data_IF_334122500399
#
_entry.id   IF_334122500399
#
_cell.length_a   1.000
_cell.length_b   1.000
_cell.length_c   1.000
_cell.angle_alpha   90.00
_cell.angle_beta   90.00
_cell.angle_gamma   90.00
#
_symmetry.space_group_name_H-M   'P 1'
#
loop_
_entity.id
_entity.type
_entity.pdbx_description
1 polymer ?
#
# COMPACT_ATOMS: atom_id res chain seq x y z
N UNK A 1 -10.60 33.40 -8.46
CA UNK A 1 -11.29 32.41 -9.48
C UNK A 1 -11.47 31.33 -8.99
N UNK A 2 -12.01 30.01 -9.28
CA UNK A 2 -11.90 28.74 -8.34
C UNK A 2 -10.58 27.97 -9.52
N UNK A 3 -9.49 27.40 -9.00
CA UNK A 3 -9.14 26.45 -9.51
C UNK A 3 -9.84 25.72 -10.75
N UNK A 4 -9.72 25.32 -11.75
CA UNK A 4 -10.10 24.42 -12.50
C UNK A 4 -9.91 22.70 -11.72
N UNK A 5 -10.84 21.79 -11.81
CA UNK A 5 -10.85 20.57 -11.60
C UNK A 5 -9.91 19.81 -12.79
N UNK A 6 -8.81 19.46 -12.15
CA UNK A 6 -8.04 18.92 -13.40
C UNK A 6 -8.19 17.30 -12.89
N UNK A 7 -9.35 16.80 -13.83
CA UNK A 7 -9.18 15.32 -13.98
C UNK A 7 -8.25 14.38 -14.06
N UNK A 8 -7.51 13.75 -13.08
CA UNK A 8 -6.40 12.97 -13.39
C UNK A 8 -6.66 11.99 -14.53
N UNK A 9 -5.50 12.67 -15.52
CA UNK A 9 -5.68 11.61 -17.07
C UNK A 9 -4.94 10.44 -16.52
N UNK A 10 -5.64 9.22 -16.19
CA UNK A 10 -4.94 8.40 -15.28
C UNK A 10 -4.74 7.56 -16.86
N UNK A 11 -3.76 6.85 -16.77
CA UNK A 11 -3.27 6.50 -18.15
C UNK A 11 -4.25 5.13 -18.56
N UNK A 12 -5.06 4.76 -19.34
CA UNK A 12 -5.89 3.90 -19.37
C UNK A 12 -5.25 3.09 -20.13
N UNK A 13 -5.00 1.51 -19.47
CA UNK A 13 -4.43 0.60 -20.01
C UNK A 13 -4.49 0.21 -21.59
N UNK A 14 -3.60 0.75 -22.64
CA UNK A 14 -3.93 -0.33 -23.95
C UNK A 14 -4.44 -1.58 -24.13
N UNK A 15 -5.70 -2.21 -24.62
CA UNK A 15 -4.87 -3.27 -24.79
C UNK A 15 -3.59 -3.92 -25.85
N UNK A 16 -3.54 -4.87 -24.84
CA UNK A 16 -2.08 -5.62 -25.22
C UNK A 16 -0.88 -5.24 -24.64
N UNK A 17 -0.85 -4.22 -24.04
CA UNK A 17 0.65 -3.69 -22.98
C UNK A 17 0.97 -5.14 -22.08
N UNK A 18 1.56 -5.98 -22.77
CA UNK A 18 1.91 -7.01 -21.79
C UNK A 18 3.03 -6.40 -20.82
N UNK A 19 2.33 -6.57 -19.18
CA UNK A 19 3.13 -6.56 -18.22
C UNK A 19 4.14 -7.92 -18.35
N UNK A 20 5.40 -7.41 -18.31
CA UNK A 20 6.77 -8.61 -18.24
C UNK A 20 7.32 -8.27 -16.77
N UNK A 21 6.37 -8.97 -15.97
CA UNK A 21 6.77 -8.93 -14.69
C UNK A 21 7.48 -10.13 -14.75
N UNK A 22 8.90 -10.16 -15.01
CA UNK A 22 9.36 -11.35 -14.32
C UNK A 22 9.94 -11.06 -13.34
N UNK A 23 9.29 -11.79 -12.15
CA UNK A 23 9.95 -11.72 -10.39
C UNK A 23 11.60 -11.27 -10.30
N UNK A 24 11.54 -10.05 -9.82
CA UNK A 24 12.85 -9.96 -9.38
C UNK A 24 12.81 -10.64 -7.96
N UNK A 25 13.45 -11.74 -8.01
CA UNK A 25 13.96 -11.80 -6.61
C UNK A 25 15.07 -11.30 -5.67
N UNK A 26 14.93 -10.75 -4.91
CA UNK A 26 15.87 -9.83 -4.29
C UNK A 26 17.29 -11.05 -3.74
N UNK A 27 18.34 -10.27 -4.42
CA UNK A 27 19.68 -11.30 -3.61
C UNK A 27 19.45 -11.23 -1.91
N UNK A 28 18.78 -12.26 -1.40
CA UNK A 28 19.38 -12.40 0.01
C UNK A 28 20.46 -12.27 0.57
N UNK A 29 20.20 -11.12 1.46
CA UNK A 29 21.55 -10.19 2.08
C UNK A 29 21.00 -11.12 3.48
N UNK A 30 21.71 -11.83 4.16
CA UNK A 30 21.11 -11.60 5.88
C UNK A 30 21.80 -11.19 6.63
N UNK A 31 20.33 -10.47 6.98
CA UNK A 31 20.34 -9.05 8.00
C UNK A 31 19.85 -9.86 9.16
N UNK A 32 20.38 -10.22 10.41
CA UNK A 32 20.02 -10.52 11.63
C UNK A 32 18.94 -9.78 12.34
N UNK A 33 17.80 -9.96 12.60
CA UNK A 33 17.19 -9.42 13.46
C UNK A 33 17.10 -9.09 14.38
N UNK A 34 17.69 -7.69 14.99
CA UNK A 34 18.00 -6.88 16.61
C UNK A 34 16.74 -5.73 16.73
N UNK A 35 16.14 -6.52 17.64
CA UNK A 35 14.91 -5.64 17.95
C UNK A 35 15.36 -4.77 18.91
N UNK A 36 15.86 -3.29 17.87
CA UNK A 36 15.98 -1.88 19.23
C UNK A 36 14.22 -1.09 19.12
N UNK A 37 13.74 -1.46 20.66
CA UNK A 37 13.07 -0.88 20.66
C UNK A 37 14.21 0.42 21.36
N UNK A 38 13.72 1.46 21.00
CA UNK A 38 13.83 2.90 21.95
C UNK A 38 12.74 3.04 22.51
N UNK A 39 12.69 4.04 23.32
CA UNK A 39 11.95 4.53 24.50
C UNK A 39 10.72 5.63 23.34
N UNK A 40 9.73 5.91 23.65
CA UNK A 40 8.91 6.98 22.93
C UNK A 40 9.25 7.51 21.41
N UNK A 41 9.58 6.55 20.46
CA UNK A 41 10.31 7.39 19.46
C UNK A 41 9.32 7.11 18.38
N UNK A 42 9.11 7.78 17.07
CA UNK A 42 8.10 8.35 16.30
C UNK A 42 8.36 7.28 15.47
N UNK A 43 9.39 5.89 15.28
CA UNK A 43 9.25 5.13 14.62
C UNK A 43 9.97 3.86 15.53
N UNK A 44 9.07 2.53 15.11
CA UNK A 44 9.41 1.54 15.24
C UNK A 44 9.05 0.30 14.34
N UNK A 45 9.95 -1.08 14.41
CA UNK A 45 9.44 -2.11 13.52
C UNK A 45 8.69 -2.98 14.07
N UNK A 46 8.38 -4.12 14.16
CA UNK A 46 7.39 -4.95 14.10
C UNK A 46 6.82 -5.95 13.47
N UNK A 47 7.20 -7.46 13.88
CA UNK A 47 6.62 -8.40 12.90
C UNK A 47 4.87 -8.72 12.51
N UNK A 48 4.61 -8.35 11.47
CA UNK A 48 2.92 -9.11 11.09
C UNK A 48 2.78 -10.66 10.57
N UNK A 49 2.62 -11.16 11.52
CA UNK A 49 2.12 -12.94 10.79
C UNK A 49 1.34 -12.84 9.77
N UNK A 50 1.48 -13.44 8.56
CA UNK A 50 0.00 -13.66 7.36
C UNK A 50 0.56 -15.18 7.20
N UNK A 51 -0.35 -16.15 7.79
CA UNK A 51 -0.46 -17.45 7.38
C UNK A 51 1.25 -17.95 8.04
N UNK A 52 2.18 -18.67 7.00
CA UNK A 52 3.54 -19.00 7.36
C UNK A 52 4.32 -18.05 6.90
N UNK A 53 4.25 -16.22 6.36
CA UNK A 53 4.91 -15.14 6.00
C UNK A 53 4.90 -14.47 7.00
N UNK A 54 6.27 -13.74 7.13
CA UNK A 54 6.42 -12.98 8.21
C UNK A 54 7.14 -11.38 7.47
N UNK A 55 5.56 -10.53 7.59
CA UNK A 55 5.79 -9.13 7.15
C UNK A 55 6.76 -7.97 7.99
N UNK A 56 7.85 -8.03 7.79
CA UNK A 56 8.87 -6.86 8.67
C UNK A 56 8.05 -5.24 8.40
N UNK A 57 7.26 -4.76 9.83
CA UNK A 57 6.81 -3.79 9.03
C UNK A 57 7.08 -2.71 10.37
N UNK A 58 7.66 -1.55 9.49
CA UNK A 58 7.85 -0.26 10.04
C UNK A 58 6.82 0.38 9.96
N UNK A 59 6.52 1.02 11.63
CA UNK A 59 5.42 1.88 12.12
C UNK A 59 6.29 3.38 12.47
N UNK A 60 5.79 4.47 11.57
CA UNK A 60 6.86 6.02 11.65
C UNK A 60 5.45 7.01 11.68
N UNK A 61 5.94 8.25 12.45
CA UNK A 61 5.26 9.35 12.13
C UNK A 61 6.35 10.20 11.86
N UNK A 62 7.86 9.71 11.92
CA UNK A 62 8.78 10.55 11.22
C UNK A 62 9.46 10.20 9.56
N UNK A 63 9.23 11.58 8.69
CA UNK A 63 9.81 11.40 8.08
C UNK A 63 11.47 10.85 7.82
N UNK A 64 11.99 11.19 8.21
CA UNK A 64 13.40 10.80 8.27
C UNK A 64 13.41 8.97 7.93
N UNK A 65 12.38 8.46 8.70
CA UNK A 65 12.63 7.22 8.77
C UNK A 65 11.71 6.44 7.69
N UNK A 66 11.04 7.58 7.04
CA UNK A 66 10.44 7.01 5.28
C UNK A 66 11.51 7.44 4.33
N UNK A 67 12.24 8.20 4.28
CA UNK A 67 13.38 8.94 3.50
C UNK A 67 14.49 7.13 3.65
N UNK A 68 14.72 6.70 4.72
CA UNK A 68 15.45 5.46 5.08
C UNK A 68 14.91 4.06 4.49
N UNK A 69 13.34 4.31 4.27
CA UNK A 69 12.35 3.07 4.12
C UNK A 69 12.65 3.19 2.54
N UNK A 70 12.39 4.38 1.99
CA UNK A 70 12.35 4.59 0.26
C UNK A 70 13.95 4.22 -0.09
N UNK A 71 14.96 4.70 0.29
CA UNK A 71 16.36 4.28 -0.16
C UNK A 71 16.73 2.94 0.13
N UNK A 72 16.23 2.32 1.18
CA UNK A 72 16.12 0.54 1.13
C UNK A 72 15.35 0.01 -0.16
N UNK A 73 14.03 0.37 -0.37
CA UNK A 73 13.68 -0.56 -1.43
C UNK A 73 14.22 -0.24 -2.66
N UNK A 74 14.32 1.94 -2.97
CA UNK A 74 15.56 1.78 -4.14
C UNK A 74 16.64 0.59 -4.53
N UNK A 75 17.70 0.63 -2.90
CA UNK A 75 18.78 -0.14 -3.30
C UNK A 75 18.17 -1.72 -3.72
N UNK A 76 17.26 -2.14 -3.00
CA UNK A 76 17.12 -3.64 -2.95
C UNK A 76 16.51 -4.05 -4.70
N UNK A 77 15.75 -3.01 -5.17
CA UNK A 77 15.58 -3.10 -7.03
C UNK A 77 16.42 -2.47 -7.86
N UNK A 78 17.70 -1.93 -6.96
CA UNK A 78 18.50 -1.24 -8.16
C UNK A 78 19.18 -1.92 -9.56
N UNK A 79 18.54 -1.62 -10.23
CA UNK A 79 18.81 -2.25 -11.97
C UNK A 79 18.17 -3.64 -12.25
N UNK A 80 17.00 -3.50 -11.17
CA UNK A 80 16.16 -4.20 -11.67
C UNK A 80 15.31 -4.00 -13.19
N UNK A 81 15.36 -4.42 -14.24
CA UNK A 81 14.73 -3.89 -15.85
C UNK A 81 13.39 -3.79 -15.21
N UNK A 82 12.35 -4.40 -14.55
CA UNK A 82 11.10 -4.42 -14.63
C UNK A 82 10.28 -3.89 -13.54
N UNK A 83 9.04 -3.59 -13.86
CA UNK A 83 8.58 -2.84 -12.95
C UNK A 83 7.90 -3.95 -11.58
N UNK A 84 7.52 -2.95 -10.53
CA UNK A 84 7.47 -3.29 -9.45
C UNK A 84 6.08 -3.20 -8.49
N UNK A 85 5.56 -4.22 -8.15
CA UNK A 85 3.78 -3.65 -7.49
C UNK A 85 4.54 -3.47 -6.21
N UNK A 86 3.76 -2.49 -5.25
CA UNK A 86 3.50 -1.88 -4.50
C UNK A 86 2.25 -1.89 -4.22
N UNK A 87 2.02 -2.40 -3.17
CA UNK A 87 0.50 -2.86 -2.12
C UNK A 87 -0.01 -1.37 -1.75
N UNK A 88 -0.50 -0.72 -1.85
CA UNK A 88 -0.96 0.49 -1.28
C UNK A 88 -2.48 0.84 -0.61
N UNK A 89 -2.33 1.19 0.62
CA UNK A 89 -3.89 1.68 0.93
C UNK A 89 -3.87 3.11 2.04
N UNK A 90 -4.73 3.17 2.23
CA UNK A 90 -5.02 4.46 2.82
C UNK A 90 -6.36 4.61 4.15
N UNK A 91 -5.92 5.11 4.95
CA UNK A 91 -6.63 4.81 6.44
C UNK A 91 -7.40 5.84 6.66
N UNK A 92 -8.39 6.36 7.49
CA UNK A 92 -8.60 8.37 7.80
C UNK A 92 -10.13 7.39 8.86
N UNK A 93 -10.21 8.16 9.86
CA UNK A 93 -11.31 8.66 10.92
C UNK A 93 -12.42 8.34 10.04
N UNK A 94 -13.43 7.46 10.08
CA UNK A 94 -14.60 7.54 9.77
C UNK A 94 -15.57 8.93 10.12
N UNK A 95 -16.90 9.38 9.22
CA UNK A 95 -17.33 11.02 9.82
C UNK A 95 -18.41 10.45 9.04
N UNK A 96 -19.74 10.60 10.17
CA UNK A 96 -21.19 10.40 9.58
C UNK A 96 -21.34 11.96 9.04
N UNK A 97 -20.68 13.14 9.11
CA UNK A 97 -20.67 14.28 8.91
C UNK A 97 -20.26 14.62 7.31
N UNK A 98 -21.00 15.84 6.51
CA UNK A 98 -20.52 15.52 5.57
C UNK A 98 -18.89 16.09 5.00
N UNK A 99 -18.49 16.53 6.27
CA UNK A 99 -16.60 17.07 5.90
C UNK A 99 -16.26 15.48 6.20
N UNK A 100 -15.16 14.49 5.44
CA UNK A 100 -14.55 13.91 5.99
C UNK A 100 -13.44 14.39 6.73
N UNK A 101 -12.91 13.67 7.70
CA UNK A 101 -11.73 13.70 8.32
C UNK A 101 -10.38 13.09 7.40
N UNK A 102 -9.34 13.80 6.90
CA UNK A 102 -8.12 13.88 6.20
C UNK A 102 -7.58 12.37 6.46
N UNK A 103 -7.03 11.62 5.55
CA UNK A 103 -6.31 10.86 5.70
C UNK A 103 -4.96 10.37 6.35
N UNK A 104 -5.36 9.37 7.40
CA UNK A 104 -4.89 9.70 8.38
C UNK A 104 -3.27 8.73 8.22
N UNK A 105 -3.30 7.60 7.84
CA UNK A 105 -2.23 6.58 7.51
C UNK A 105 -2.13 6.38 5.64
N UNK A 106 -0.75 6.38 5.35
CA UNK A 106 -0.56 5.37 4.66
C UNK A 106 0.13 4.11 4.54
N UNK A 107 -0.29 3.36 4.06
CA UNK A 107 0.66 1.89 4.02
C UNK A 107 0.53 1.81 2.74
N UNK A 108 2.12 1.23 2.23
CA UNK A 108 2.91 0.74 1.43
C UNK A 108 3.66 -0.77 1.81
N UNK A 109 3.13 -1.51 0.88
CA UNK A 109 4.03 -3.06 1.07
C UNK A 109 4.68 -3.66 -0.38
N UNK A 110 5.83 -4.11 0.05
CA UNK A 110 6.86 -4.46 -1.33
C UNK A 110 7.65 -5.93 -0.62
N UNK A 111 6.58 -7.02 -1.42
CA UNK A 111 7.50 -8.29 -0.97
C UNK A 111 7.03 -8.11 0.61
N UNK A 112 7.77 -8.62 1.76
CA UNK A 112 7.43 -8.47 2.84
C UNK A 112 8.11 -7.70 3.93
N UNK A 113 7.97 -6.41 3.40
CA UNK A 113 8.37 -5.24 3.97
C UNK A 113 7.07 -4.29 3.97
N UNK A 114 6.18 -4.11 4.77
CA UNK A 114 5.84 -2.78 5.05
C UNK A 114 5.54 -2.00 5.67
N UNK A 115 5.39 -0.13 4.93
CA UNK A 115 5.48 1.03 5.97
C UNK A 115 3.73 1.08 5.81
N UNK A 116 4.03 2.01 7.47
CA UNK A 116 2.90 2.19 7.76
C UNK A 116 3.12 3.66 8.14
N UNK A 117 2.81 4.64 7.61
CA UNK A 117 3.02 6.27 7.52
C UNK A 117 2.33 7.17 8.56
N UNK A 118 2.10 7.40 9.86
CA UNK A 118 0.95 8.17 10.08
C UNK A 118 0.71 9.41 9.91
N UNK A 119 0.59 9.65 8.53
CA UNK A 119 0.37 11.21 8.23
C UNK A 119 -0.05 12.06 8.57
N UNK A 120 -1.01 11.87 9.06
CA UNK A 120 -1.46 13.07 10.20
C UNK A 120 -1.11 13.31 11.74
N UNK A 121 -0.25 12.74 12.07
CA UNK A 121 1.23 13.11 13.06
C UNK A 121 2.34 13.37 12.50
N UNK A 122 2.80 13.30 11.31
CA UNK A 122 4.05 13.33 10.96
C UNK A 122 4.46 14.50 11.02
N UNK A 123 5.91 14.51 11.36
CA UNK A 123 6.82 15.51 11.83
C UNK A 123 7.23 16.27 9.86
N UNK A 124 7.33 15.92 9.64
CA UNK A 124 7.19 16.18 7.65
C UNK A 124 6.76 15.06 7.09
N UNK A 125 6.06 15.91 5.61
CA UNK A 125 6.19 14.66 4.51
C UNK A 125 7.27 14.68 4.02
N UNK A 126 8.40 14.00 2.95
CA UNK A 126 10.21 13.94 2.50
C UNK A 126 9.59 13.86 1.02
N UNK A 127 10.43 14.36 0.61
CA UNK A 127 10.22 14.55 -0.83
C UNK A 127 10.37 13.69 -1.61
N UNK A 128 11.01 12.60 -1.32
CA UNK A 128 11.40 11.39 -1.32
C UNK A 128 10.40 10.22 -1.73
N UNK A 129 9.28 10.51 -0.61
CA UNK A 129 7.84 9.72 -0.93
C UNK A 129 6.90 10.11 -2.44
N UNK A 130 6.98 11.45 -2.43
CA UNK A 130 6.28 12.12 -3.60
C UNK A 130 7.25 11.73 -4.64
N UNK A 131 8.55 11.65 -4.75
CA UNK A 131 9.61 11.18 -5.75
C UNK A 131 9.23 9.58 -6.16
N UNK A 132 9.15 8.56 -4.90
CA UNK A 132 8.76 7.74 -5.21
C UNK A 132 7.36 6.67 -5.57
N UNK A 133 6.10 7.71 -5.48
CA UNK A 133 5.00 7.76 -5.87
C UNK A 133 4.73 8.00 -6.97
N UNK A 134 5.30 8.78 -7.69
CA UNK A 134 5.49 9.29 -8.65
C UNK A 134 6.58 8.40 -9.80
N UNK A 135 7.49 7.71 -9.23
CA UNK A 135 8.68 6.78 -10.30
C UNK A 135 7.85 5.97 -11.04
N UNK A 136 8.12 5.69 -12.12
CA UNK A 136 7.29 4.67 -13.15
C UNK A 136 8.16 3.25 -13.32
N UNK A 137 8.89 3.71 -11.84
CA UNK A 137 9.45 1.81 -11.99
C UNK A 137 8.31 0.94 -10.82
N UNK A 138 7.59 1.85 -10.15
CA UNK A 138 6.78 1.53 -9.40
C UNK A 138 5.33 1.02 -9.53
N UNK A 139 4.41 0.42 -9.27
CA UNK A 139 2.96 0.04 -9.73
C UNK A 139 2.53 0.06 -8.25
N UNK A 140 1.47 0.73 -8.30
CA UNK A 140 0.91 0.84 -6.84
C UNK A 140 -1.04 0.45 -6.59
N UNK A 141 -1.34 -0.85 -6.09
CA UNK A 141 -2.25 -1.72 -6.37
C UNK A 141 -2.79 -1.72 -5.10
N UNK A 142 -4.04 -1.76 -5.27
CA UNK A 142 -5.45 -2.00 -4.09
C UNK A 142 -6.61 -2.17 -4.69
N UNK A 143 -7.20 -2.24 -3.70
CA UNK A 143 -8.96 -2.56 -3.90
C UNK A 143 -9.46 -0.78 -4.01
N UNK A 144 -9.82 -0.31 -4.99
CA UNK A 144 -10.27 1.02 -4.76
C UNK A 144 -8.98 1.97 -4.45
N UNK A 145 -8.01 1.65 -4.90
CA UNK A 145 -6.58 2.63 -4.84
C UNK A 145 -6.56 3.79 -5.39
N UNK A 146 -7.79 4.31 -6.50
CA UNK A 146 -8.11 5.60 -6.86
C UNK A 146 -8.40 6.19 -6.08
N UNK A 147 -9.23 6.04 -5.30
CA UNK A 147 -10.14 6.58 -3.94
C UNK A 147 -9.00 7.34 -3.10
N UNK A 148 -7.97 6.27 -2.98
CA UNK A 148 -6.84 6.26 -1.34
C UNK A 148 -5.70 7.58 -2.09
N UNK A 149 -5.28 7.62 -3.65
CA UNK A 149 -4.70 8.11 -4.47
C UNK A 149 -5.45 9.49 -4.29
N UNK A 150 -6.82 9.78 -4.24
CA UNK A 150 -7.11 11.11 -4.63
C UNK A 150 -7.24 11.91 -3.33
N UNK A 151 -7.25 11.16 -2.19
CA UNK A 151 -7.27 11.51 -0.68
C UNK A 151 -5.77 12.29 -0.75
N UNK A 152 -4.81 11.30 -1.22
CA UNK A 152 -3.36 11.64 -0.70
C UNK A 152 -3.10 12.60 -1.45
N UNK A 153 -3.75 12.81 -2.52
CA UNK A 153 -3.41 14.37 -3.54
C UNK A 153 -4.31 15.61 -2.83
N UNK A 154 -5.35 15.38 -2.30
CA UNK A 154 -5.99 16.38 -1.51
C UNK A 154 -5.65 16.90 -0.24
N UNK A 155 -5.35 15.85 0.59
CA UNK A 155 -5.02 16.12 1.88
C UNK A 155 -3.69 16.64 2.31
N UNK A 156 -2.48 15.95 1.04
CA UNK A 156 -0.94 16.02 1.33
C UNK A 156 -0.16 16.81 0.11
N UNK A 157 -1.18 16.46 -1.00
CA UNK A 157 -0.40 17.23 -2.51
C UNK A 157 0.56 15.84 -2.64
N UNK A 158 0.49 14.89 -2.42
CA UNK A 158 1.07 13.61 -2.86
C UNK A 158 0.14 12.65 -4.07
N UNK A 159 0.88 12.79 -5.49
CA UNK A 159 0.75 12.78 -6.31
C UNK A 159 0.92 10.93 -6.44
N UNK A 160 -0.13 9.85 -6.86
CA UNK A 160 0.24 8.61 -7.05
C UNK A 160 0.48 7.97 -8.68
N UNK A 161 1.79 8.35 -9.10
CA UNK A 161 1.30 7.95 -11.05
C UNK A 161 0.68 6.72 -11.74
N UNK A 162 1.40 5.59 -10.91
CA UNK A 162 1.20 4.30 -11.74
C UNK A 162 0.45 3.41 -10.67
N UNK A 163 -1.35 3.69 -10.62
CA UNK A 163 -2.26 2.98 -9.91
C UNK A 163 -3.23 1.71 -10.80
N UNK A 164 -3.19 0.36 -10.23
CA UNK A 164 -3.73 -0.08 -10.81
C UNK A 164 -4.94 -0.67 -9.87
N UNK A 165 -6.20 -0.61 -10.33
CA UNK A 165 -7.46 -1.06 -9.20
C UNK A 165 -7.74 -2.89 -9.87
N UNK A 166 -7.40 -3.62 -8.50
CA UNK A 166 -7.50 -5.07 -8.52
C UNK A 166 -8.43 -5.76 -9.13
N UNK A 167 -9.51 -4.91 -8.97
CA UNK A 167 -10.82 -5.39 -9.35
C UNK A 167 -11.28 -5.88 -10.02
N UNK A 168 -10.61 -4.49 -11.26
CA UNK A 168 -10.53 -4.69 -12.51
C UNK A 168 -9.74 -5.43 -13.38
N UNK A 169 -8.65 -6.04 -12.46
CA UNK A 169 -7.75 -6.72 -13.51
C UNK A 169 -7.89 -8.40 -12.99
N UNK A 170 -8.91 -8.66 -11.85
CA UNK A 170 -9.04 -9.86 -11.29
C UNK A 170 -10.50 -10.26 -12.02
N UNK A 171 -11.27 -9.14 -12.53
CA UNK A 171 -12.47 -9.49 -13.53
C UNK A 171 -12.06 -9.51 -14.90
N UNK A 172 -11.08 -9.27 -15.42
CA UNK A 172 -10.37 -9.79 -16.56
C UNK A 172 -10.01 -10.95 -16.84
N UNK A 173 -8.67 -10.91 -16.41
CA UNK A 173 -7.63 -12.11 -16.47
C UNK A 173 -8.67 -13.11 -16.21
N UNK A 174 -9.39 -13.23 -14.94
CA UNK A 174 -9.93 -14.76 -14.56
C UNK A 174 -11.91 -14.83 -15.54
N UNK A 175 -11.81 -13.65 -15.97
CA UNK A 175 -13.17 -13.60 -17.00
C UNK A 175 -14.63 -13.88 -15.75
N UNK A 176 -14.27 -13.19 -15.07
CA UNK A 176 -15.37 -13.26 -14.05
C UNK A 176 -15.78 -11.67 -13.45
N UNK A 177 -16.62 -10.87 -14.31
CA UNK A 177 -17.19 -9.61 -14.27
C UNK A 177 -17.75 -8.77 -13.34
N UNK A 178 -18.22 -9.77 -11.79
CA UNK A 178 -18.81 -9.48 -11.02
C UNK A 178 -17.51 -8.97 -9.83
N UNK A 179 -16.27 -9.59 -9.88
CA UNK A 179 -15.59 -8.98 -9.31
C UNK A 179 -14.74 -7.59 -9.48
N UNK A 180 -15.31 -7.02 -10.36
CA UNK A 180 -14.94 -5.13 -10.38
C UNK A 180 -15.99 -4.50 -9.81
N UNK A 181 -16.75 -5.66 -8.55
CA UNK A 181 -17.52 -4.77 -6.96
C UNK A 181 -17.11 -5.55 -6.24
N UNK A 182 -15.89 -6.63 -6.05
CA UNK A 182 -15.52 -7.09 -4.98
C UNK A 182 -14.37 -6.34 -3.85
N UNK A 183 -14.63 -6.74 -2.95
CA UNK A 183 -13.92 -6.07 -1.76
C UNK A 183 -12.63 -6.92 -1.47
N UNK A 184 -11.40 -6.44 -1.01
CA UNK A 184 -10.16 -7.03 -0.57
C UNK A 184 -10.53 -8.23 -0.49
N UNK A 185 -11.38 -8.42 0.80
CA UNK A 185 -11.57 -9.98 1.38
C UNK A 185 -12.12 -10.96 0.10
N UNK A 186 -12.66 -10.73 -0.78
CA UNK A 186 -13.35 -11.90 -1.71
C UNK A 186 -12.86 -11.49 -2.82
N UNK A 187 -11.47 -10.63 -3.26
CA UNK A 187 -10.53 -11.17 -4.20
C UNK A 187 -9.21 -12.03 -3.42
N UNK A 188 -9.05 -11.35 -2.27
CA UNK A 188 -8.11 -12.34 -1.59
C UNK A 188 -8.91 -13.84 -1.30
N UNK A 189 -9.78 -14.40 -1.27
CA UNK A 189 -10.39 -15.56 -1.38
C UNK A 189 -10.21 -16.09 -3.09
N UNK A 190 -10.64 -15.27 -3.73
CA UNK A 190 -10.70 -15.54 -4.72
C UNK A 190 -9.48 -16.31 -5.84
N UNK A 191 -8.42 -15.08 -5.37
CA UNK A 191 -6.63 -15.43 -5.98
C UNK A 191 -6.41 -15.93 -5.33
N UNK A 192 -5.57 -16.03 -4.28
CA UNK A 192 -5.11 -16.54 -2.74
C UNK A 192 -5.51 -17.74 -2.58
N UNK A 193 -6.47 -18.02 -2.47
CA UNK A 193 -7.36 -19.13 -1.66
C UNK A 193 -7.64 -18.56 -0.34
N UNK A 194 -7.22 -17.92 0.83
CA UNK A 194 -7.23 -17.16 1.56
C UNK A 194 -8.34 -16.49 2.20
N UNK A 195 -8.33 -16.36 3.57
CA UNK A 195 -9.65 -15.81 4.02
C UNK A 195 -9.21 -14.51 5.00
N UNK A 196 -9.26 -13.12 5.05
CA UNK A 196 -8.69 -12.26 5.61
C UNK A 196 -10.25 -12.00 6.40
N UNK A 197 -10.11 -11.57 8.05
CA UNK A 197 -11.19 -10.55 8.53
C UNK A 197 -10.82 -9.17 8.68
N UNK A 198 -12.29 -8.85 8.57
CA UNK A 198 -11.99 -7.13 8.49
C UNK A 198 -12.89 -6.41 9.26
N UNK A 199 -12.99 -6.82 10.85
CA UNK A 199 -13.62 -6.93 12.33
C UNK A 199 -14.09 -5.28 12.25
N UNK A 200 -15.57 -4.39 11.61
CA UNK A 200 -15.95 -3.92 11.65
C UNK A 200 -15.20 -2.77 13.17
N UNK A 201 -15.02 -3.05 14.03
CA UNK A 201 -14.15 -2.16 15.25
C UNK A 201 -12.98 -1.80 14.99
N UNK A 202 -12.05 -2.42 14.26
CA UNK A 202 -11.13 -1.84 13.47
C UNK A 202 -11.34 -1.16 12.01
N UNK A 203 -12.22 -1.43 11.42
CA UNK A 203 -12.30 -0.48 10.23
C UNK A 203 -12.94 0.80 10.33
N UNK A 204 -13.74 0.54 11.67
CA UNK A 204 -14.43 1.90 12.02
C UNK A 204 -13.40 2.55 13.50
N UNK A 205 -12.12 1.71 13.31
CA UNK A 205 -11.32 2.54 14.64
C UNK A 205 -11.14 4.07 14.54
N UNK A 206 -9.93 4.40 15.30
CA UNK A 206 -9.40 5.59 15.88
C UNK A 206 -8.28 5.90 14.80
N UNK A 207 -8.44 5.90 13.32
CA UNK A 207 -6.96 5.86 12.74
C UNK A 207 -6.31 7.09 13.38
N UNK A 208 -7.23 8.18 13.14
CA UNK A 208 -6.63 9.25 13.75
C UNK A 208 -5.98 9.06 15.00
N UNK A 209 -5.61 8.41 15.88
CA UNK A 209 -4.94 8.16 17.21
C UNK A 209 -3.69 8.64 16.78
N UNK A 210 -2.77 9.02 17.92
CA UNK A 210 -1.20 9.16 17.57
C UNK A 210 -0.96 7.63 18.24
N UNK A 211 -1.32 6.56 18.63
CA UNK A 211 -0.68 5.15 19.00
C UNK A 211 -1.76 4.29 18.06
N UNK A 212 -1.23 3.81 17.28
CA UNK A 212 -2.16 2.43 16.73
C UNK A 212 -2.08 1.14 17.79
N UNK A 213 -3.18 0.39 18.04
CA UNK A 213 -3.11 -0.97 18.12
C UNK A 213 -2.27 -1.96 17.86
N UNK A 214 -2.28 -2.78 18.35
CA UNK A 214 -1.32 -3.97 17.64
C UNK A 214 -2.69 -4.86 16.16
N UNK A 215 -3.69 -4.48 16.69
CA UNK A 215 -4.76 -5.22 15.98
C UNK A 215 -4.71 -4.01 14.70
N UNK A 216 -4.59 -2.91 14.41
CA UNK A 216 -4.56 -1.81 13.98
C UNK A 216 -3.37 -1.77 12.77
N UNK A 217 -2.66 -1.95 13.08
CA UNK A 217 -0.96 -2.46 13.08
C UNK A 217 -1.13 -3.98 11.70
N UNK A 218 -1.53 -4.58 12.36
CA UNK A 218 -1.90 -5.98 11.65
C UNK A 218 -2.54 -5.99 10.55
N UNK A 219 -3.66 -5.18 10.75
CA UNK A 219 -5.07 -4.97 9.91
C UNK A 219 -4.18 -4.14 8.43
N UNK A 220 -3.80 -3.13 9.51
CA UNK A 220 -2.84 -2.24 7.93
C UNK A 220 -2.23 -2.76 7.11
N UNK A 221 -1.12 -3.58 7.54
CA UNK A 221 -0.05 -4.19 7.37
C UNK A 221 -0.64 -5.28 6.12
N UNK A 222 -1.43 -6.11 6.85
CA UNK A 222 -2.53 -6.75 5.71
C UNK A 222 -3.22 -6.64 4.71
N UNK A 223 -3.89 -5.14 4.64
CA UNK A 223 -4.55 -5.16 3.42
C UNK A 223 -3.53 -4.67 2.55
N UNK A 224 -2.17 -3.70 2.77
CA UNK A 224 -1.43 -3.73 2.00
C UNK A 224 -0.82 -4.60 1.46
N UNK A 225 -0.40 -5.62 2.00
CA UNK A 225 0.57 -7.03 1.50
C UNK A 225 -0.29 -7.85 0.45
N UNK A 226 -1.67 -8.55 1.34
CA UNK A 226 -2.37 -9.05 0.49
C UNK A 226 -3.42 -8.22 -0.94
N UNK A 227 -2.92 -6.78 -0.95
CA UNK A 227 -3.23 -6.57 -2.39
C UNK A 227 -1.71 -6.45 -3.46
N UNK A 228 -0.86 -6.89 -2.58
CA UNK A 228 0.91 -6.81 -3.55
C UNK A 228 0.58 -8.31 -3.98
N UNK A 229 0.13 -9.06 -3.10
CA UNK A 229 0.11 -10.48 -3.27
C UNK A 229 -0.74 -10.93 -4.43
N UNK A 230 -2.25 -10.22 -4.45
CA UNK A 230 -3.20 -10.69 -5.41
C UNK A 230 -2.76 -9.90 -6.54
N UNK A 231 -1.97 -8.97 -6.72
CA UNK A 231 -1.38 -7.94 -8.27
C UNK A 231 -0.52 -9.09 -8.40
N UNK A 232 0.56 -10.01 -7.67
CA UNK A 232 1.61 -10.54 -8.26
C UNK A 232 0.89 -11.71 -8.84
N UNK A 233 -0.03 -12.70 -8.60
CA UNK A 233 -0.76 -13.49 -9.15
C UNK A 233 -1.30 -13.27 -10.43
N UNK A 234 -2.08 -12.56 -10.26
CA UNK A 234 -2.99 -12.03 -11.73
C UNK A 234 -2.10 -11.25 -12.77
N UNK A 235 -0.90 -10.66 -12.25
CA UNK A 235 0.01 -10.27 -13.44
C UNK A 235 0.85 -11.54 -13.70
N UNK A 236 1.54 -12.88 -12.88
CA UNK A 236 1.89 -13.71 -12.85
C UNK A 236 1.40 -14.48 -13.88
N UNK A 237 -0.18 -14.87 -13.74
CA UNK A 237 -1.30 -15.61 -14.22
C UNK A 237 -1.04 -17.14 -13.32
N UNK A 238 -0.88 -16.98 -11.95
CA UNK A 238 -0.53 -18.03 -11.10
C UNK A 238 -1.45 -18.49 -10.05
N UNK A 239 -3.04 -18.71 -10.74
CA UNK A 239 -4.43 -18.06 -9.56
C UNK A 239 -5.15 -19.33 -10.07
#
# INVERSE_FOLDING_TARGET
>A
TPFPIVNPVYPCRKKGEHFTLVVCAPEIGSSSSRTRRSSMGDTYVTDVAFGEEVITTTVTSSGAAVEDWVEEVYSMYAGCPNQILVGLDVEWRPSYSRVQNPAALLQLCIDQRCLIFQLLHADYIPDALSVFLMDNQFWFVGVGVAADANRLAQDYDLQVRNLEDLRGVAAEEMGIPELRQAGLKDLARQVLGVTIEKPRRITMGPWDACCLSDEQIHYACTDAYVSSQIGLELFTGNY
#
